data_IF_498659565309
#
_entry.id   IF_498659565309
#
_cell.length_a   1.000
_cell.length_b   1.000
_cell.length_c   1.000
_cell.angle_alpha   90.00
_cell.angle_beta   90.00
_cell.angle_gamma   90.00
#
_symmetry.space_group_name_H-M   'P 1'
#
loop_
_entity.id
_entity.type
_entity.pdbx_description
1 polymer ?
#
# COMPACT_ATOMS: atom_id res chain seq x y z
N UNK A 1 -21.57 -10.59 40.55
CA UNK A 1 -20.67 -9.44 41.30
C UNK A 1 -20.12 -8.75 40.32
N UNK A 2 -20.56 -7.18 40.98
CA UNK A 2 -20.53 -5.95 40.29
C UNK A 2 -19.85 -5.07 41.16
N UNK A 3 -18.61 -4.77 40.23
CA UNK A 3 -17.20 -4.00 40.66
C UNK A 3 -17.44 -2.70 40.38
N UNK A 4 -18.91 -2.30 40.04
CA UNK A 4 -18.98 -0.62 39.47
C UNK A 4 -20.40 0.25 40.80
N UNK A 5 -19.77 -0.12 41.78
CA UNK A 5 -20.89 0.40 42.68
C UNK A 5 -19.12 0.91 44.17
N UNK A 6 -18.76 2.15 43.88
CA UNK A 6 -18.57 3.11 44.90
C UNK A 6 -16.97 3.68 44.48
N UNK A 7 -17.38 4.99 44.06
CA UNK A 7 -16.66 6.06 43.93
C UNK A 7 -17.69 7.54 44.26
N UNK A 8 -16.84 7.41 45.87
CA UNK A 8 -17.73 8.88 46.51
C UNK A 8 -16.97 10.01 45.96
N UNK A 9 -17.23 11.08 45.15
CA UNK A 9 -16.83 12.25 44.86
C UNK A 9 -16.60 13.25 45.85
N UNK A 10 -15.31 12.92 46.66
CA UNK A 10 -15.19 14.27 47.85
C UNK A 10 -14.58 15.44 46.97
N UNK A 11 -15.25 16.17 47.19
CA UNK A 11 -14.92 17.54 46.40
C UNK A 11 -13.86 18.69 47.04
N UNK A 12 -12.24 17.77 46.81
CA UNK A 12 -11.41 18.40 47.46
C UNK A 12 -10.24 18.10 47.04
N UNK A 13 -10.11 19.48 45.75
CA UNK A 13 -8.99 19.97 45.06
C UNK A 13 -8.06 19.01 45.31
N UNK A 14 -7.43 18.97 46.32
CA UNK A 14 -5.70 19.09 46.98
C UNK A 14 -5.62 17.35 46.84
N UNK A 15 -7.00 16.58 46.67
CA UNK A 15 -6.60 14.96 46.49
C UNK A 15 -6.50 14.63 44.81
N UNK A 16 -7.16 15.74 44.07
CA UNK A 16 -7.13 15.66 42.46
C UNK A 16 -5.37 16.06 41.91
N UNK A 17 -4.96 16.74 42.73
CA UNK A 17 -3.37 16.84 42.25
C UNK A 17 -2.64 15.88 42.77
N UNK A 18 -3.15 14.85 44.06
CA UNK A 18 -2.21 13.93 44.16
C UNK A 18 -2.78 12.62 43.32
N UNK A 19 -3.63 12.62 42.56
CA UNK A 19 -4.22 11.61 41.88
C UNK A 19 -2.83 11.81 40.31
N UNK A 20 -3.33 13.26 40.06
CA UNK A 20 -2.30 13.19 38.69
C UNK A 20 -1.12 13.11 39.16
N UNK A 21 -0.42 13.41 40.28
CA UNK A 21 1.06 12.72 40.31
C UNK A 21 1.37 11.57 40.54
N UNK A 22 0.22 10.54 40.91
CA UNK A 22 -0.03 9.70 40.98
C UNK A 22 0.18 8.29 39.98
N UNK A 23 -0.60 8.97 38.82
CA UNK A 23 -0.62 8.78 37.53
C UNK A 23 0.66 8.90 36.45
N UNK A 24 1.19 9.99 36.69
CA UNK A 24 2.30 10.33 36.30
C UNK A 24 3.74 9.18 36.42
N UNK A 25 3.70 8.85 37.91
CA UNK A 25 4.41 7.19 38.10
C UNK A 25 4.33 6.35 37.62
N UNK A 26 2.93 5.96 37.26
CA UNK A 26 2.74 4.46 36.83
C UNK A 26 2.60 4.23 35.12
N UNK A 27 2.45 5.79 34.81
CA UNK A 27 3.25 5.66 33.28
C UNK A 27 4.34 6.53 32.66
N UNK A 28 5.37 5.94 32.88
CA UNK A 28 6.18 6.82 32.27
C UNK A 28 5.76 8.15 31.54
N UNK A 29 6.42 9.26 30.93
CA UNK A 29 6.08 9.95 30.05
C UNK A 29 6.75 8.61 28.53
N UNK A 30 5.76 8.26 27.74
CA UNK A 30 6.31 7.18 26.60
C UNK A 30 7.03 8.31 25.87
N UNK A 31 7.93 8.65 26.07
CA UNK A 31 8.64 8.84 24.54
C UNK A 31 9.14 7.70 23.98
N UNK A 32 7.83 7.68 23.05
CA UNK A 32 7.41 6.80 22.43
C UNK A 32 9.06 6.67 21.57
N UNK A 33 9.96 6.52 21.47
CA UNK A 33 10.54 6.09 20.09
C UNK A 33 9.64 5.44 19.13
N UNK A 34 8.62 5.40 19.00
CA UNK A 34 7.83 4.70 17.64
C UNK A 34 8.43 4.14 16.84
N UNK A 35 8.35 3.19 16.74
CA UNK A 35 9.60 2.81 15.82
C UNK A 35 8.47 3.00 14.38
N UNK A 36 9.75 3.88 13.96
CA UNK A 36 9.10 4.28 12.14
C UNK A 36 9.39 3.70 11.18
N UNK A 37 7.95 2.25 11.39
CA UNK A 37 7.12 0.89 10.96
C UNK A 37 6.77 1.57 9.60
N UNK A 38 5.78 2.91 9.58
CA UNK A 38 5.55 3.49 8.98
C UNK A 38 5.79 4.49 7.47
N UNK A 39 5.35 4.25 6.43
CA UNK A 39 6.00 5.10 5.34
C UNK A 39 5.65 6.60 6.02
N UNK A 40 6.55 7.48 5.49
CA UNK A 40 6.01 9.05 5.92
C UNK A 40 7.19 9.55 4.52
N UNK A 41 6.64 10.22 3.63
CA UNK A 41 6.84 10.58 2.15
C UNK A 41 6.05 11.90 1.93
N UNK A 42 6.60 12.71 1.56
CA UNK A 42 5.57 13.63 0.62
C UNK A 42 4.85 13.14 -0.37
N UNK A 43 3.59 13.79 -0.69
CA UNK A 43 2.88 13.57 -1.88
C UNK A 43 3.62 13.24 -2.80
N UNK A 44 4.59 13.89 -3.87
CA UNK A 44 5.46 13.87 -5.09
C UNK A 44 5.93 12.63 -4.73
N UNK A 45 6.57 12.08 -3.71
CA UNK A 45 7.65 10.94 -3.60
C UNK A 45 6.12 9.63 -3.14
N UNK A 46 5.29 9.79 -2.79
CA UNK A 46 4.15 8.88 -3.11
C UNK A 46 3.71 8.62 -3.97
N UNK A 47 3.54 9.38 -5.21
CA UNK A 47 3.08 9.67 -6.60
C UNK A 47 4.10 8.51 -7.14
N UNK A 48 5.27 8.90 -7.13
CA UNK A 48 6.78 8.14 -7.50
C UNK A 48 6.76 6.43 -7.06
N UNK A 49 6.47 6.48 -6.00
CA UNK A 49 6.51 4.97 -5.18
C UNK A 49 5.25 4.14 -5.72
N UNK A 50 4.05 5.26 -6.37
CA UNK A 50 2.93 4.44 -6.91
C UNK A 50 3.23 4.43 -8.78
N UNK A 51 4.54 4.58 -9.09
CA UNK A 51 4.77 3.99 -10.52
C UNK A 51 4.22 5.36 -11.08
N UNK A 52 3.63 6.59 -10.62
CA UNK A 52 3.22 7.98 -11.55
C UNK A 52 4.06 9.02 -11.56
N UNK A 53 4.54 9.70 -13.16
CA UNK A 53 5.83 10.26 -13.43
C UNK A 53 5.11 11.81 -12.74
N UNK A 54 3.76 12.08 -12.51
CA UNK A 54 3.24 13.02 -12.01
C UNK A 54 2.13 13.23 -11.28
N UNK A 55 2.22 14.14 -9.99
CA UNK A 55 1.03 14.66 -9.65
C UNK A 55 -0.51 14.54 -9.72
N UNK A 56 -1.34 13.81 -8.97
CA UNK A 56 -2.59 13.27 -9.55
C UNK A 56 -3.12 14.80 -8.57
N UNK A 57 -3.78 15.46 -9.53
CA UNK A 57 -4.99 16.34 -8.80
C UNK A 57 -5.98 16.00 -8.38
N UNK A 58 -6.90 16.68 -7.52
CA UNK A 58 -8.36 16.05 -6.38
C UNK A 58 -8.88 15.79 -7.90
N UNK A 59 -9.57 14.52 -7.20
CA UNK A 59 -10.88 13.52 -8.25
C UNK A 59 -10.05 13.15 -9.32
N UNK A 60 -8.34 13.47 -9.77
CA UNK A 60 -8.12 12.66 -10.63
C UNK A 60 -8.08 10.96 -10.22
N UNK A 61 -7.89 10.50 -11.41
CA UNK A 61 -7.92 9.04 -11.10
C UNK A 61 -7.09 8.02 -12.71
N UNK A 62 -6.06 7.39 -12.24
CA UNK A 62 -4.99 6.73 -12.68
C UNK A 62 -5.75 5.39 -13.31
N UNK A 63 -6.21 4.70 -14.44
CA UNK A 63 -6.60 3.33 -14.12
C UNK A 63 -5.43 2.65 -14.92
N UNK A 64 -5.42 1.64 -14.81
CA UNK A 64 -4.57 0.57 -15.72
C UNK A 64 -5.69 -1.04 -16.31
N UNK A 65 -5.37 -1.65 -16.89
CA UNK A 65 -6.01 -2.70 -17.27
C UNK A 65 -5.81 -2.98 -18.04
N UNK A 66 -6.27 -4.32 -18.35
CA UNK A 66 -5.57 -5.81 -18.95
C UNK A 66 -6.86 -6.83 -19.03
N UNK A 67 -7.00 -7.17 -20.54
CA UNK A 67 -7.99 -8.23 -20.57
C UNK A 67 -7.32 -9.49 -21.45
N UNK A 68 -7.53 -10.84 -20.69
CA UNK A 68 -7.00 -11.65 -21.45
C UNK A 68 -8.50 -12.85 -21.70
N UNK A 69 -7.87 -13.12 -23.07
CA UNK A 69 -9.37 -13.36 -23.80
C UNK A 69 -8.92 -15.19 -23.46
N UNK A 70 -7.86 -15.45 -23.02
CA UNK A 70 -7.29 -16.95 -23.01
C UNK A 70 -7.93 -17.56 -21.45
N UNK A 71 -7.78 -16.37 -20.70
CA UNK A 71 -8.37 -16.89 -19.07
C UNK A 71 -10.00 -16.60 -19.03
N UNK A 72 -9.88 -15.50 -20.01
CA UNK A 72 -11.61 -15.00 -19.43
C UNK A 72 -11.62 -13.89 -18.35
N UNK A 73 -10.00 -13.42 -18.28
CA UNK A 73 -10.04 -12.62 -17.48
C UNK A 73 -10.13 -11.22 -17.40
N UNK A 74 -10.21 -10.50 -16.46
CA UNK A 74 -10.30 -8.48 -16.86
C UNK A 74 -9.65 -8.33 -15.59
N UNK A 75 -8.06 -7.44 -15.84
CA UNK A 75 -7.96 -7.35 -14.44
C UNK A 75 -7.35 -5.55 -14.71
N UNK A 76 -8.37 -4.60 -13.32
CA UNK A 76 -8.18 -3.38 -13.64
C UNK A 76 -7.05 -2.86 -11.96
N UNK A 77 -6.47 -2.13 -12.19
CA UNK A 77 -6.08 -1.37 -10.79
C UNK A 77 -6.24 0.09 -11.28
N UNK A 78 -6.23 0.56 -10.22
CA UNK A 78 -6.14 2.27 -10.04
C UNK A 78 -5.75 3.13 -9.25
N UNK A 79 -5.44 3.85 -9.29
CA UNK A 79 -5.56 5.04 -8.37
C UNK A 79 -6.61 6.23 -8.13
N UNK A 80 -6.99 6.27 -6.98
CA UNK A 80 -7.99 7.71 -6.93
C UNK A 80 -7.74 8.57 -6.18
N UNK A 81 -7.49 9.66 -5.96
CA UNK A 81 -7.60 10.93 -5.45
C UNK A 81 -8.72 11.28 -4.94
N UNK A 82 -8.99 11.55 -3.54
CA UNK A 82 -10.29 12.26 -3.01
C UNK A 82 -10.48 13.91 -3.41
N UNK A 83 -11.70 14.14 -2.91
CA UNK A 83 -12.38 15.62 -3.87
C UNK A 83 -11.08 17.23 -2.95
N UNK A 84 -10.36 16.77 -1.88
CA UNK A 84 -9.26 17.73 -1.36
C UNK A 84 -7.98 17.20 -1.39
N UNK A 85 -7.57 16.53 -2.25
CA UNK A 85 -6.32 15.40 -2.20
C UNK A 85 -5.77 15.24 -0.59
N UNK A 86 -7.03 14.98 0.19
CA UNK A 86 -7.15 14.35 1.53
C UNK A 86 -6.90 13.24 1.57
N UNK A 87 -6.66 11.87 0.57
CA UNK A 87 -7.00 10.49 0.27
C UNK A 87 -6.63 10.28 -1.10
N UNK A 88 -5.58 9.24 -1.01
CA UNK A 88 -5.40 8.46 -2.01
C UNK A 88 -5.52 7.11 -2.14
N UNK A 89 -6.09 6.55 -2.91
CA UNK A 89 -6.79 5.05 -2.70
C UNK A 89 -6.29 4.25 -4.07
N UNK A 90 -5.98 3.52 -3.71
CA UNK A 90 -5.08 1.94 -4.25
C UNK A 90 -6.54 0.91 -4.56
N UNK A 91 -6.63 0.42 -5.77
CA UNK A 91 -7.40 -0.34 -5.91
C UNK A 91 -6.50 -1.70 -7.06
N UNK A 92 -7.27 -2.61 -6.55
CA UNK A 92 -6.36 -3.97 -8.04
C UNK A 92 -8.15 -4.85 -7.57
N UNK A 93 -8.52 -5.18 -9.07
CA UNK A 93 -9.38 -5.86 -9.21
C UNK A 93 -9.64 -6.95 -10.24
N UNK A 94 -9.93 -8.37 -9.85
CA UNK A 94 -10.39 -9.54 -11.06
C UNK A 94 -12.13 -9.03 -11.17
N UNK A 95 -12.49 -9.62 -12.62
CA UNK A 95 -13.29 -9.68 -13.41
C UNK A 95 -13.17 -10.94 -13.76
N UNK A 96 -13.91 -11.76 -13.47
CA UNK A 96 -14.32 -13.24 -14.50
C UNK A 96 -15.58 -13.01 -15.19
N UNK A 97 -15.29 -13.64 -16.02
CA UNK A 97 -16.56 -13.60 -17.17
C UNK A 97 -16.97 -14.96 -16.94
N UNK A 98 -18.43 -14.74 -17.05
CA UNK A 98 -19.46 -15.82 -16.59
C UNK A 98 -19.20 -17.56 -17.24
N UNK A 99 -18.26 -17.58 -18.59
CA UNK A 99 -18.08 -18.93 -18.32
C UNK A 99 -17.47 -20.03 -17.77
N UNK A 100 -16.35 -19.14 -17.05
CA UNK A 100 -15.27 -20.00 -16.63
C UNK A 100 -15.17 -19.94 -14.95
N UNK A 101 -16.70 -19.33 -14.28
CA UNK A 101 -17.18 -19.81 -12.99
C UNK A 101 -16.57 -20.76 -12.33
N UNK A 102 -15.79 -21.20 -12.26
CA UNK A 102 -15.31 -22.96 -11.56
C UNK A 102 -16.29 -22.85 -10.68
N UNK A 103 -17.27 -22.19 -9.63
CA UNK A 103 -17.47 -22.65 -8.24
C UNK A 103 -18.89 -22.08 -8.37
N UNK A 104 -19.86 -23.33 -8.93
CA UNK A 104 -21.30 -22.88 -9.03
C UNK A 104 -22.10 -23.55 -7.45
N UNK A 105 -21.09 -22.62 -6.26
CA UNK A 105 -21.68 -23.19 -5.07
C UNK A 105 -21.14 -21.30 -4.19
N UNK A 106 -20.41 -20.75 -4.84
CA UNK A 106 -19.82 -19.49 -4.43
C UNK A 106 -20.76 -18.23 -4.34
N UNK A 107 -21.53 -17.51 -3.18
CA UNK A 107 -22.26 -16.73 -2.81
C UNK A 107 -22.07 -15.00 -3.64
N UNK A 108 -20.69 -15.14 -4.15
CA UNK A 108 -20.19 -13.97 -4.83
C UNK A 108 -20.06 -14.16 -6.38
N UNK A 109 -20.94 -15.11 -7.02
CA UNK A 109 -20.91 -15.94 -8.41
C UNK A 109 -21.37 -14.50 -9.47
N UNK A 110 -20.41 -13.81 -9.99
CA UNK A 110 -20.36 -12.66 -11.15
C UNK A 110 -19.51 -11.34 -10.79
N UNK A 111 -19.01 -11.45 -9.51
CA UNK A 111 -18.81 -10.25 -8.68
C UNK A 111 -17.17 -9.81 -8.50
N UNK A 112 -17.01 -8.43 -8.82
CA UNK A 112 -15.33 -8.15 -8.93
C UNK A 112 -14.33 -8.97 -7.99
N UNK A 113 -13.65 -9.41 -7.66
CA UNK A 113 -12.71 -10.38 -7.02
C UNK A 113 -11.81 -8.87 -6.02
N UNK A 114 -11.84 -8.26 -5.36
CA UNK A 114 -11.20 -7.33 -4.87
C UNK A 114 -9.38 -7.77 -4.46
N UNK A 115 -8.63 -7.77 -5.22
CA UNK A 115 -7.23 -8.23 -5.10
C UNK A 115 -6.68 -7.46 -3.89
N UNK A 116 -6.57 -6.18 -3.97
CA UNK A 116 -5.80 -4.96 -3.35
C UNK A 116 -6.47 -3.55 -3.33
N UNK A 117 -6.64 -3.30 -1.96
CA UNK A 117 -7.16 -2.15 -1.21
C UNK A 117 -6.40 -1.73 -0.35
N UNK A 118 -6.13 -0.04 -1.00
CA UNK A 118 -5.28 0.69 0.17
C UNK A 118 -5.01 1.89 0.21
N UNK A 119 -5.16 2.25 1.19
CA UNK A 119 -5.10 4.30 1.61
C UNK A 119 -4.15 4.93 2.48
N UNK A 120 -3.68 6.00 1.64
CA UNK A 120 -3.08 6.91 2.41
C UNK A 120 -3.56 8.29 2.68
N UNK A 121 -3.35 8.64 3.94
CA UNK A 121 -4.15 10.11 4.55
C UNK A 121 -2.43 10.55 4.58
N UNK A 122 -3.01 12.35 4.43
CA UNK A 122 -2.08 13.12 4.87
C UNK A 122 -1.88 13.73 6.50
N UNK A 123 -1.18 13.61 6.92
CA UNK A 123 -1.02 14.70 8.17
C UNK A 123 -0.90 16.01 8.34
N UNK A 124 -1.08 16.94 9.15
CA UNK A 124 -1.25 18.43 9.43
C UNK A 124 -0.03 18.67 8.94
N UNK A 125 1.44 18.36 8.45
CA UNK A 125 2.26 18.83 7.74
C UNK A 125 2.08 18.46 6.45
N UNK A 126 1.20 17.81 6.22
CA UNK A 126 1.37 17.28 4.14
C UNK A 126 2.69 16.30 4.57
N UNK A 127 2.69 15.43 5.44
CA UNK A 127 3.53 14.48 4.79
C UNK A 127 2.24 13.16 5.00
N UNK A 128 2.42 12.22 4.07
CA UNK A 128 1.36 11.08 3.84
C UNK A 128 2.02 10.11 4.73
N UNK A 129 1.03 9.02 4.97
CA UNK A 129 1.24 8.11 5.29
C UNK A 129 0.33 6.73 5.24
N UNK A 130 0.52 5.88 5.18
CA UNK A 130 -0.23 4.75 4.95
C UNK A 130 -1.14 4.61 5.77
N UNK A 131 -2.75 4.25 5.82
CA UNK A 131 -3.80 4.08 6.61
C UNK A 131 -4.30 3.07 6.98
N UNK A 132 -4.52 1.52 6.08
CA UNK A 132 -5.47 0.74 5.71
C UNK A 132 -4.29 -0.07 4.21
N UNK A 133 -4.17 -1.31 4.22
CA UNK A 133 -3.86 -2.47 3.25
C UNK A 133 -4.78 -3.73 3.43
N UNK A 134 -5.64 -4.16 2.21
CA UNK A 134 -6.68 -5.08 2.50
C UNK A 134 -5.53 -5.86 1.24
N UNK A 135 -5.38 -7.63 1.29
CA UNK A 135 -5.33 -7.98 -0.32
C UNK A 135 -6.22 -9.06 0.06
N UNK A 136 -7.00 -9.07 -1.22
CA UNK A 136 -7.87 -10.73 -0.46
C UNK A 136 -9.09 -10.53 0.54
N UNK A 137 -9.20 -9.32 0.71
CA UNK A 137 -10.06 -9.51 2.27
C UNK A 137 -8.84 -9.55 3.82
N UNK A 138 -8.03 -9.64 3.46
CA UNK A 138 -6.60 -10.11 4.48
C UNK A 138 -6.67 -8.45 4.92
N UNK A 139 -6.42 -8.02 6.55
CA UNK A 139 -5.98 -6.82 6.99
C UNK A 139 -4.71 -7.18 7.01
N UNK A 140 -3.29 -6.25 6.26
CA UNK A 140 -2.04 -6.03 5.90
C UNK A 140 -1.51 -5.45 7.03
N UNK A 141 -2.19 -3.97 7.71
CA UNK A 141 -2.27 -3.04 8.60
C UNK A 141 -1.13 -3.08 9.67
N UNK A 142 0.12 -2.89 9.63
CA UNK A 142 1.16 -3.62 10.91
C UNK A 142 1.02 -5.02 11.35
N UNK A 143 0.80 -5.89 10.17
CA UNK A 143 0.78 -7.03 9.93
C UNK A 143 2.67 -7.50 9.37
N UNK A 144 3.24 -6.77 8.61
CA UNK A 144 4.57 -6.76 7.97
C UNK A 144 5.48 -5.43 8.55
N UNK A 145 6.43 -5.57 8.46
CA UNK A 145 7.58 -4.75 8.66
C UNK A 145 7.67 -3.78 7.52
N UNK A 146 7.07 -2.81 7.51
CA UNK A 146 7.44 -1.50 6.54
C UNK A 146 5.61 -1.58 5.36
N UNK A 147 4.89 -2.28 5.93
CA UNK A 147 3.74 -2.62 4.66
C UNK A 147 3.44 -1.70 3.58
N UNK A 148 3.44 -0.06 4.78
CA UNK A 148 3.31 0.59 3.59
C UNK A 148 4.19 0.92 2.07
N UNK A 149 5.24 0.47 2.34
CA UNK A 149 6.19 0.26 1.06
C UNK A 149 6.10 -0.43 0.70
N UNK A 150 6.34 -1.80 0.93
CA UNK A 150 5.81 -3.20 0.74
C UNK A 150 4.85 -3.11 -0.37
N UNK A 151 3.41 -2.42 -0.08
CA UNK A 151 2.17 -2.24 -0.50
C UNK A 151 1.98 -1.39 -1.79
N UNK A 152 3.41 -0.28 -1.60
CA UNK A 152 3.25 0.32 -3.21
C UNK A 152 4.22 -0.64 -4.22
N UNK A 153 5.05 -1.50 -3.63
CA UNK A 153 5.68 -2.45 -4.40
C UNK A 153 5.42 -3.62 -4.59
N UNK A 154 4.19 -3.66 -4.52
CA UNK A 154 3.47 -4.88 -4.71
C UNK A 154 1.92 -4.05 -6.14
N UNK A 155 1.45 -3.18 -5.45
CA UNK A 155 1.50 -2.49 -6.79
C UNK A 155 1.47 -1.89 -7.72
N UNK A 156 2.96 -1.77 -7.79
CA UNK A 156 3.70 -1.16 -8.72
C UNK A 156 4.30 -2.50 -9.96
N UNK A 157 4.45 -3.53 -9.21
CA UNK A 157 4.63 -5.21 -9.66
C UNK A 157 3.35 -5.91 -10.90
N UNK A 158 2.17 -5.32 -10.03
CA UNK A 158 1.04 -5.57 -10.76
C UNK A 158 0.96 -4.35 -11.86
N UNK A 159 1.10 -3.54 -12.18
CA UNK A 159 1.15 -2.23 -12.65
C UNK A 159 1.59 -2.81 -14.01
N UNK A 160 3.25 -3.04 -13.36
CA UNK A 160 4.41 -3.67 -14.24
C UNK A 160 3.76 -4.35 -15.26
N UNK A 161 3.30 -5.74 -14.90
CA UNK A 161 2.84 -6.53 -15.64
C UNK A 161 1.52 -6.21 -16.51
N UNK A 162 0.93 -5.62 -15.93
CA UNK A 162 -0.45 -5.14 -16.82
C UNK A 162 0.07 -4.17 -18.08
N UNK A 163 1.17 -3.65 -17.68
CA UNK A 163 1.61 -2.61 -18.85
C UNK A 163 2.42 -3.67 -19.98
N UNK A 164 3.01 -4.82 -19.35
CA UNK A 164 3.88 -5.57 -20.02
C UNK A 164 2.69 -6.39 -21.38
N UNK A 165 0.88 -6.62 -20.85
CA UNK A 165 0.23 -6.94 -21.48
C UNK A 165 0.27 -8.79 -20.28
N UNK A 166 0.82 -8.71 -19.89
CA UNK A 166 0.49 -10.11 -18.98
C UNK A 166 -0.16 -9.31 -17.54
N UNK A 167 -1.07 -11.06 -17.32
CA UNK A 167 -2.03 -11.04 -16.09
C UNK A 167 -1.24 -11.21 -14.71
N UNK A 168 -0.87 -10.47 -13.77
CA UNK A 168 -0.19 -10.89 -12.61
C UNK A 168 -0.03 -11.77 -11.67
N UNK A 169 0.80 -12.87 -11.56
CA UNK A 169 0.51 -13.58 -10.63
C UNK A 169 0.34 -13.01 -9.23
N UNK A 170 -0.66 -12.89 -8.31
CA UNK A 170 -1.19 -12.27 -6.89
C UNK A 170 -0.12 -13.34 -6.38
N UNK A 171 -0.03 -14.68 -6.35
CA UNK A 171 0.48 -15.17 -5.24
C UNK A 171 2.05 -15.09 -5.59
N UNK A 172 2.57 -15.52 -6.51
CA UNK A 172 4.17 -15.11 -6.42
C UNK A 172 4.72 -14.06 -6.09
N UNK A 173 3.35 -12.49 -6.36
CA UNK A 173 3.89 -11.38 -5.79
C UNK A 173 3.83 -11.45 -4.30
N UNK A 174 2.60 -12.07 -3.70
CA UNK A 174 2.20 -11.68 -2.43
C UNK A 174 3.87 -12.15 -1.34
N UNK A 175 4.33 -13.48 -1.54
CA UNK A 175 5.41 -14.06 -1.49
C UNK A 175 6.56 -13.76 -1.68
N UNK A 176 7.28 -12.77 -2.78
CA UNK A 176 7.75 -11.63 -2.76
C UNK A 176 8.16 -10.78 -2.32
N UNK A 177 7.15 -9.72 -2.06
CA UNK A 177 7.03 -8.42 -1.65
C UNK A 177 5.96 -8.57 -0.37
N UNK A 178 5.61 -9.23 -0.04
CA UNK A 178 4.56 -9.40 1.27
C UNK A 178 5.17 -10.43 2.13
N UNK A 179 5.90 -11.10 2.48
CA UNK A 179 6.37 -11.55 3.36
C UNK A 179 7.53 -11.45 4.27
N UNK A 180 7.41 -11.27 5.40
CA UNK A 180 8.79 -11.02 6.37
C UNK A 180 9.59 -12.51 6.47
N UNK A 181 11.26 -11.91 5.46
CA UNK A 181 11.93 -13.50 5.21
C UNK A 181 12.18 -13.47 7.05
N UNK A 182 12.31 -14.81 7.44
CA UNK A 182 12.73 -15.22 8.95
C UNK A 182 13.12 -15.97 8.17
N UNK A 183 14.18 -16.43 7.61
CA UNK A 183 15.29 -17.69 7.00
C UNK A 183 15.87 -17.26 5.79
N UNK A 184 17.20 -16.87 5.29
CA UNK A 184 17.97 -17.49 4.47
C UNK A 184 18.05 -18.71 4.16
N UNK A 185 17.37 -19.20 3.50
CA UNK A 185 17.83 -20.46 2.80
C UNK A 185 17.45 -20.74 1.74
N UNK A 186 17.60 -20.76 0.27
CA UNK A 186 17.29 -21.20 -0.42
C UNK A 186 16.03 -21.03 -1.85
N UNK A 187 16.40 -20.88 -3.23
CA UNK A 187 17.49 -21.27 -3.98
C UNK A 187 17.47 -20.44 -5.36
N UNK A 188 18.95 -20.01 -5.53
CA UNK A 188 18.72 -18.92 -6.54
C UNK A 188 18.54 -19.73 -8.02
N UNK A 189 17.86 -18.82 -8.92
CA UNK A 189 17.44 -18.41 -10.88
C UNK A 189 17.09 -17.13 -10.96
N UNK A 190 17.49 -16.40 -10.87
CA UNK A 190 17.05 -15.70 -12.19
C UNK A 190 18.07 -14.30 -12.40
N UNK A 191 18.68 -13.72 -13.30
CA UNK A 191 19.64 -12.82 -13.12
C UNK A 191 18.97 -11.55 -12.75
N UNK A 192 19.75 -10.79 -11.95
CA UNK A 192 19.95 -9.44 -11.57
C UNK A 192 20.31 -8.59 -13.15
N UNK A 193 19.10 -8.65 -13.93
CA UNK A 193 19.72 -7.11 -15.06
C UNK A 193 19.73 -6.36 -14.71
N UNK A 194 20.79 -5.86 -14.29
CA UNK A 194 21.72 -4.44 -14.12
C UNK A 194 21.03 -3.19 -15.51
N UNK A 195 20.21 -2.36 -14.38
CA UNK A 195 20.11 -1.62 -15.24
C UNK A 195 21.61 -0.93 -15.81
N UNK A 196 22.08 -1.48 -16.67
CA UNK A 196 23.53 -0.02 -16.99
C UNK A 196 22.63 1.62 -17.71
N UNK A 197 22.81 2.26 -17.00
CA UNK A 197 22.49 3.20 -17.15
C UNK A 197 22.93 3.75 -19.00
N UNK A 198 22.00 3.90 -19.71
CA UNK A 198 22.06 4.37 -21.52
C UNK A 198 22.72 5.36 -21.76
N UNK A 199 23.89 4.49 -21.80
CA UNK A 199 25.09 6.33 -22.05
C UNK A 199 24.95 6.16 -23.74
N UNK A 200 24.45 7.26 -23.83
CA UNK A 200 24.15 7.76 -25.25
C UNK A 200 25.17 8.56 -25.90
N UNK A 201 26.29 8.02 -26.25
CA UNK A 201 27.47 9.03 -26.90
C UNK A 201 27.23 9.54 -28.29
N UNK A 202 26.89 10.93 -27.30
CA UNK A 202 26.95 11.89 -28.69
C UNK A 202 27.92 11.98 -29.39
N UNK A 203 28.45 11.34 -30.57
CA UNK A 203 29.10 11.73 -31.25
C UNK A 203 29.18 13.39 -32.01
N UNK A 204 29.73 14.34 -31.86
CA UNK A 204 29.35 15.19 -32.72
C UNK A 204 29.72 15.13 -34.34
N UNK A 205 28.36 15.68 -34.60
CA UNK A 205 28.01 15.64 -36.58
C UNK A 205 29.12 16.32 -37.27
N UNK A 206 30.02 15.62 -37.45
CA UNK A 206 31.01 15.73 -38.78
C UNK A 206 30.73 16.66 -39.75
N UNK A 207 31.26 18.26 -39.86
CA UNK A 207 31.28 18.78 -40.59
C UNK A 207 31.07 18.39 -42.03
N UNK A 208 30.06 18.84 -42.76
CA UNK A 208 30.04 19.08 -44.39
C UNK A 208 30.79 19.98 -44.82
N UNK A 209 32.24 19.84 -45.49
CA UNK A 209 32.68 20.80 -46.69
C UNK A 209 32.04 20.34 -48.13
N UNK A 210 31.76 20.90 -48.59
CA UNK A 210 31.74 20.44 -49.79
C UNK A 210 31.42 21.81 -50.53
#
# INVERSE_FOLDING_TARGET
MDLCNNIVFSKNLNNMIKFIKLCIFLYPPFTIKDYDWNMRVDYKELMEKLGVEHELAPYETRPWFLYDADQGISCSAEIRIGPGAEDVELEIQFLHDEEDARYDDDINYGGPEQIMMMRFIPSQDKIWAEKLMYIRGEDYANKIHNWGERGCEFFCSCIGALQMGEMPDIDEIIEKELTDRKGGRGGGRRGKVGKKGFKIDQKPAMGMKN
#
